data_IF_021420100277
#
_entry.id   IF_021420100277
#
_cell.length_a   1.000
_cell.length_b   1.000
_cell.length_c   1.000
_cell.angle_alpha   90.00
_cell.angle_beta   90.00
_cell.angle_gamma   90.00
#
_symmetry.space_group_name_H-M   'P 1'
#
loop_
_entity.id
_entity.type
_entity.pdbx_description
1 polymer ?
#
# COMPACT_ATOMS: atom_id res chain seq x y z
N UNK A 1 -20.78 -36.40 5.76
CA UNK A 1 -19.43 -35.59 6.91
C UNK A 1 -18.67 -34.79 5.95
N UNK A 2 -18.22 -33.43 6.44
CA UNK A 2 -17.18 -32.75 6.34
C UNK A 2 -15.66 -33.75 6.36
N UNK A 3 -15.14 -33.51 5.40
CA UNK A 3 -13.44 -34.08 5.65
C UNK A 3 -11.98 -32.90 6.19
N UNK A 4 -12.83 -32.17 6.39
CA UNK A 4 -12.03 -30.92 7.06
C UNK A 4 -11.66 -31.15 8.81
N UNK A 5 -9.84 -31.98 8.57
CA UNK A 5 -9.50 -32.15 10.26
C UNK A 5 -9.26 -30.90 10.83
N UNK A 6 -9.53 -30.73 12.09
CA UNK A 6 -10.37 -29.57 12.64
C UNK A 6 -8.77 -28.82 12.55
N UNK A 7 -8.84 -27.25 13.04
CA UNK A 7 -8.42 -25.51 12.60
C UNK A 7 -8.46 -25.36 11.41
N UNK A 8 -9.22 -25.01 10.70
CA UNK A 8 -9.69 -25.38 9.42
C UNK A 8 -10.36 -23.38 9.58
N UNK A 9 -9.67 -22.60 8.28
CA UNK A 9 -9.92 -21.41 8.23
C UNK A 9 -8.77 -20.41 8.26
N UNK A 10 -8.18 -19.46 7.63
CA UNK A 10 -7.35 -18.41 7.83
C UNK A 10 -7.05 -18.27 9.54
N UNK A 11 -5.96 -18.42 9.62
CA UNK A 11 -5.48 -18.23 11.05
C UNK A 11 -4.98 -16.35 10.79
N UNK A 12 -5.35 -15.66 11.89
CA UNK A 12 -5.31 -14.45 12.65
C UNK A 12 -3.79 -14.30 12.64
N UNK A 13 -3.59 -13.10 11.24
CA UNK A 13 -1.93 -12.49 11.41
C UNK A 13 -1.50 -11.50 12.35
N UNK A 14 -0.65 -12.32 13.16
CA UNK A 14 0.47 -11.18 13.98
C UNK A 14 0.32 -9.65 13.29
N UNK A 15 -0.24 -8.99 13.83
CA UNK A 15 -0.27 -7.35 13.21
C UNK A 15 1.13 -6.56 13.07
N UNK A 16 1.80 -6.99 14.21
CA UNK A 16 3.41 -6.28 14.69
C UNK A 16 4.17 -7.24 13.80
N UNK A 17 4.16 -8.95 13.43
CA UNK A 17 4.76 -9.52 12.86
C UNK A 17 4.64 -9.21 11.12
N UNK A 18 3.68 -8.39 10.69
CA UNK A 18 2.97 -7.98 9.67
C UNK A 18 3.97 -6.70 9.34
N UNK A 19 4.12 -5.94 10.13
CA UNK A 19 4.75 -4.09 10.36
C UNK A 19 6.55 -4.56 9.94
N UNK A 20 7.08 -5.18 11.21
CA UNK A 20 8.07 -5.25 11.17
C UNK A 20 8.60 -6.15 9.71
N UNK A 21 7.93 -6.62 8.92
CA UNK A 21 8.45 -7.49 7.30
C UNK A 21 8.01 -6.33 6.51
N UNK A 22 7.08 -5.40 6.99
CA UNK A 22 6.76 -3.66 5.91
C UNK A 22 8.30 -3.19 5.66
N UNK A 23 8.62 -3.24 7.17
CA UNK A 23 9.58 -1.93 7.69
C UNK A 23 10.69 -2.37 7.14
N UNK A 24 11.10 -4.17 6.85
CA UNK A 24 12.25 -5.00 5.98
C UNK A 24 12.22 -4.62 4.86
N UNK A 25 11.08 -4.15 3.92
CA UNK A 25 11.03 -4.53 2.40
C UNK A 25 11.56 -2.87 1.79
N UNK A 26 12.44 -3.13 0.79
CA UNK A 26 12.84 -1.85 0.04
C UNK A 26 11.70 -1.04 -0.20
N UNK A 27 12.63 0.34 -0.05
CA UNK A 27 11.00 1.63 -0.04
C UNK A 27 10.63 1.64 -1.26
N UNK A 28 11.48 1.17 -2.63
CA UNK A 28 10.96 1.15 -3.70
C UNK A 28 9.86 0.22 -3.79
N UNK A 29 10.07 -0.97 -3.42
CA UNK A 29 9.16 -1.93 -3.54
C UNK A 29 7.90 -1.58 -2.56
N UNK A 30 7.84 -0.77 -1.31
CA UNK A 30 6.71 0.11 -0.50
C UNK A 30 6.38 0.56 -1.41
N UNK A 31 6.67 1.28 -2.36
CA UNK A 31 5.57 2.47 -3.10
C UNK A 31 4.48 2.01 -3.90
N UNK A 32 4.54 0.61 -3.58
CA UNK A 32 3.05 0.09 -4.29
C UNK A 32 2.19 -0.75 -3.52
N UNK A 33 0.73 -0.61 -3.03
CA UNK A 33 0.39 -1.53 -1.50
C UNK A 33 0.65 -2.99 -1.96
N UNK A 34 0.43 -3.48 -3.28
CA UNK A 34 0.20 -4.59 -3.84
C UNK A 34 2.02 -5.34 -3.91
N UNK A 35 2.87 -4.83 -4.18
CA UNK A 35 4.44 -5.37 -3.81
C UNK A 35 4.53 -5.62 -2.07
N UNK A 36 4.54 -4.74 -1.57
CA UNK A 36 4.51 -4.12 -0.48
C UNK A 36 3.61 -5.57 0.57
N UNK A 37 2.56 -5.73 0.04
CA UNK A 37 1.50 -7.08 0.69
C UNK A 37 2.14 -8.40 -0.15
N UNK A 38 2.37 -8.46 -1.51
CA UNK A 38 3.19 -9.49 -1.78
C UNK A 38 4.54 -10.27 -0.98
N UNK A 39 5.61 -8.73 -0.55
CA UNK A 39 6.84 -8.99 0.07
C UNK A 39 6.61 -9.27 1.72
N UNK A 40 5.54 -8.46 2.18
CA UNK A 40 5.68 -8.43 3.96
C UNK A 40 4.61 -9.75 3.99
N UNK A 41 3.56 -10.63 2.89
CA UNK A 41 2.54 -11.24 3.36
C UNK A 41 1.28 -10.48 4.42
N UNK A 42 -0.01 -10.76 3.27
CA UNK A 42 -0.96 -10.35 4.01
C UNK A 42 -2.29 -9.91 3.00
N UNK A 43 -2.80 -9.37 3.26
CA UNK A 43 -4.04 -8.91 2.66
C UNK A 43 -3.59 -7.02 2.37
N UNK A 44 -4.25 -6.73 0.91
CA UNK A 44 -3.90 -5.34 0.55
C UNK A 44 -4.19 -4.53 1.61
N UNK A 45 -5.56 -4.48 1.92
CA UNK A 45 -6.17 -3.92 3.25
C UNK A 45 -5.55 -3.75 4.40
N UNK A 46 -4.96 -5.25 4.60
CA UNK A 46 -4.63 -5.17 6.27
C UNK A 46 -2.78 -4.71 6.52
N UNK A 47 -2.12 -4.44 5.10
CA UNK A 47 -1.10 -3.79 5.01
C UNK A 47 -1.49 -2.11 4.73
N UNK A 48 -2.34 -1.84 4.22
CA UNK A 48 -2.72 -0.69 3.73
C UNK A 48 -3.05 0.28 5.24
N UNK A 49 -4.13 -0.44 6.39
CA UNK A 49 -3.79 -0.10 7.39
C UNK A 49 -3.40 0.00 7.89
N UNK A 50 -2.07 -0.90 7.96
CA UNK A 50 -0.72 -0.61 9.44
C UNK A 50 0.11 0.65 9.05
N UNK A 51 0.20 0.73 7.36
CA UNK A 51 0.86 1.63 6.64
C UNK A 51 0.58 2.80 7.15
N UNK A 52 -1.15 3.32 7.07
CA UNK A 52 -0.97 4.68 7.77
C UNK A 52 -1.12 4.68 9.14
N UNK A 53 -1.33 3.94 9.66
CA UNK A 53 -0.81 4.08 11.45
C UNK A 53 0.17 4.12 11.71
N UNK A 54 1.34 3.81 10.73
CA UNK A 54 2.85 3.88 11.00
C UNK A 54 3.03 5.24 10.50
N UNK A 55 2.13 5.84 9.20
CA UNK A 55 2.51 7.23 8.99
C UNK A 55 1.69 8.00 10.07
N UNK A 56 1.28 8.15 10.67
CA UNK A 56 0.35 8.98 11.24
C UNK A 56 1.28 9.08 13.02
N UNK A 57 2.37 8.26 13.37
CA UNK A 57 3.07 8.11 14.39
C UNK A 57 4.08 9.45 13.93
N UNK A 58 4.04 9.35 12.99
CA UNK A 58 5.14 10.85 12.22
C UNK A 58 4.79 11.99 12.66
N UNK A 59 3.12 12.12 12.99
CA UNK A 59 2.49 13.42 13.08
C UNK A 59 3.48 13.89 14.56
N UNK A 60 3.86 15.05 15.05
CA UNK A 60 3.65 15.10 16.16
C UNK A 60 2.20 15.92 16.92
N UNK A 61 1.82 15.25 17.72
CA UNK A 61 0.66 15.97 17.90
C UNK A 61 0.24 17.12 18.68
N UNK A 62 1.81 17.47 19.67
CA UNK A 62 1.55 18.91 20.05
C UNK A 62 1.98 19.92 18.79
N UNK A 63 2.72 19.87 17.97
CA UNK A 63 3.00 20.18 16.86
C UNK A 63 2.48 20.56 15.39
N UNK A 64 1.34 19.67 15.51
CA UNK A 64 1.20 18.78 13.87
C UNK A 64 2.00 19.08 12.88
N UNK A 65 2.53 18.96 13.15
CA UNK A 65 3.64 19.08 12.00
C UNK A 65 4.34 18.13 12.08
N UNK A 66 4.78 17.43 10.65
CA UNK A 66 5.06 15.88 10.21
C UNK A 66 6.85 15.82 10.09
N UNK A 67 7.08 15.18 11.43
CA UNK A 67 8.37 14.54 11.21
C UNK A 67 9.01 14.05 9.38
N UNK A 68 10.39 14.48 9.36
CA UNK A 68 10.99 13.87 8.19
C UNK A 68 10.48 12.37 7.47
N UNK A 69 9.28 11.99 6.72
CA UNK A 69 8.89 10.79 6.56
C UNK A 69 9.39 10.26 4.78
N UNK A 70 10.61 10.61 5.08
CA UNK A 70 11.29 10.24 4.00
C UNK A 70 11.27 8.61 3.46
N UNK A 71 10.85 7.90 4.47
CA UNK A 71 10.86 6.28 4.08
C UNK A 71 9.46 5.70 4.21
N UNK A 72 8.59 6.14 4.61
CA UNK A 72 6.89 5.72 4.53
C UNK A 72 6.09 6.38 3.41
N UNK A 73 6.79 7.33 3.03
CA UNK A 73 5.84 7.53 1.69
C UNK A 73 5.29 6.68 1.01
N UNK A 74 3.95 5.88 0.88
CA UNK A 74 3.00 5.99 -0.02
C UNK A 74 2.47 6.40 -1.10
N UNK A 75 3.69 6.43 -2.09
CA UNK A 75 2.61 7.36 -3.08
C UNK A 75 1.28 6.53 -3.25
N UNK A 76 0.34 7.03 -3.67
CA UNK A 76 -0.87 6.01 -4.24
C UNK A 76 -0.77 5.50 -4.99
N UNK A 77 -1.17 4.40 -5.23
CA UNK A 77 -1.20 3.64 -6.08
C UNK A 77 -1.63 4.33 -7.52
N UNK A 78 -2.48 5.09 -7.25
CA UNK A 78 -3.09 5.77 -8.53
C UNK A 78 -2.55 6.89 -9.23
N UNK A 79 -1.60 7.65 -8.21
CA UNK A 79 -0.80 8.65 -8.38
C UNK A 79 0.83 8.33 -8.86
N UNK A 80 0.92 7.20 -8.57
CA UNK A 80 2.07 6.69 -9.28
C UNK A 80 2.23 5.59 -10.89
N UNK A 81 0.81 5.18 -10.41
CA UNK A 81 0.68 4.64 -12.10
C UNK A 81 0.16 5.70 -12.85
N UNK A 82 -0.40 7.00 -12.53
CA UNK A 82 -1.33 8.07 -13.70
C UNK A 82 -0.27 8.20 -14.26
N UNK A 83 0.68 8.15 -14.93
CA UNK A 83 2.11 8.26 -15.29
C UNK A 83 2.19 7.02 -15.88
N UNK A 84 1.78 5.76 -15.99
CA UNK A 84 2.42 4.73 -16.21
C UNK A 84 0.80 3.95 -17.21
N UNK A 85 -0.38 4.52 -16.65
CA UNK A 85 -1.41 4.33 -17.18
C UNK A 85 -2.01 5.04 -18.78
N UNK A 86 -0.98 4.61 -19.47
CA UNK A 86 -1.46 4.52 -21.30
C UNK A 86 -3.22 4.55 -21.22
N UNK A 87 -3.83 5.14 -20.82
CA UNK A 87 -5.44 4.59 -20.90
C UNK A 87 -6.08 5.44 -22.23
N UNK A 88 -6.45 4.50 -23.63
CA UNK A 88 -7.11 4.85 -24.53
C UNK A 88 -8.03 5.86 -24.47
N UNK A 89 -8.12 6.91 -24.86
CA UNK A 89 -8.78 8.45 -24.66
C UNK A 89 -9.62 8.55 -25.72
N UNK A 90 -10.46 8.54 -26.10
CA UNK A 90 -11.90 8.62 -27.15
C UNK A 90 -10.89 10.22 -27.27
N UNK A 91 -10.89 10.36 -28.94
CA UNK A 91 -10.35 11.38 -28.96
C UNK A 91 -11.83 12.17 -29.95
N UNK A 92 -12.83 13.06 -30.28
CA UNK A 92 -13.71 13.26 -30.86
C UNK A 92 -13.20 14.08 -32.48
N UNK A 93 -13.72 13.68 -33.13
CA UNK A 93 -13.39 14.41 -34.53
C UNK A 93 -13.12 16.04 -34.42
N UNK A 94 -11.86 16.16 -34.76
CA UNK A 94 -11.41 18.16 -34.46
C UNK A 94 -10.74 18.28 -33.29
N UNK A 95 -10.44 17.01 -32.35
CA UNK A 95 -9.58 17.05 -31.39
C UNK A 95 -8.09 16.88 -31.71
N UNK A 96 -7.06 17.78 -31.22
CA UNK A 96 -5.62 17.22 -31.36
C UNK A 96 -5.58 17.17 -29.75
N UNK A 97 -4.95 16.12 -29.70
CA UNK A 97 -4.13 15.52 -28.57
C UNK A 97 -3.10 16.67 -27.97
N UNK A 98 -3.53 17.50 -27.12
CA UNK A 98 -2.72 18.30 -26.16
C UNK A 98 -1.49 17.50 -25.45
N UNK A 99 -0.50 17.49 -25.39
CA UNK A 99 0.73 17.25 -24.75
C UNK A 99 0.89 17.95 -23.28
#
# INVERSE_FOLDING_TARGET
>A
MSKIKAKSGRKRVDRDSVLAKIQAVPIEARQVTRAAAAAAGGSRYMVNELLRKFALEFIDESTLQFSPIHNVIHVDEKWFNAAKDKRSYLVFDGGHPSL
#
